data_IF_617496073745
#
_entry.id   IF_617496073745
#
_cell.length_a   1.000
_cell.length_b   1.000
_cell.length_c   1.000
_cell.angle_alpha   90.00
_cell.angle_beta   90.00
_cell.angle_gamma   90.00
#
_symmetry.space_group_name_H-M   'P 1'
#
loop_
_entity.id
_entity.type
_entity.pdbx_description
1 polymer ?
#
# COMPACT_ATOMS: atom_id res chain seq x y z
N UNK A 1 -3.72 -12.16 0.71
CA UNK A 1 -3.07 -11.53 1.73
C UNK A 1 -4.35 -11.33 3.01
N UNK A 2 -4.19 -12.24 3.92
CA UNK A 2 -5.10 -12.17 4.91
C UNK A 2 -4.76 -11.27 6.61
N UNK A 3 -5.30 -10.07 6.53
CA UNK A 3 -5.07 -9.14 7.18
C UNK A 3 -5.73 -8.46 7.97
N UNK A 4 -5.99 -8.58 8.82
CA UNK A 4 -6.98 -7.83 9.78
C UNK A 4 -6.59 -6.01 9.97
N UNK A 5 -7.62 -5.42 9.32
CA UNK A 5 -7.56 -3.65 9.16
C UNK A 5 -7.91 -3.02 10.63
N UNK A 6 -6.91 -2.73 11.65
CA UNK A 6 -7.60 -2.08 12.95
C UNK A 6 -8.12 -0.89 12.74
N UNK A 7 -7.75 0.26 11.50
CA UNK A 7 -8.37 1.44 11.31
C UNK A 7 -7.86 1.89 10.28
N UNK A 8 -8.58 2.70 9.66
CA UNK A 8 -8.70 3.68 8.09
C UNK A 8 -8.69 5.40 8.48
N UNK A 9 -7.75 5.83 8.18
CA UNK A 9 -7.78 7.53 8.32
C UNK A 9 -7.55 7.81 6.61
N UNK A 10 -8.27 8.98 6.55
CA UNK A 10 -8.28 9.81 5.22
C UNK A 10 -8.48 11.10 5.31
N UNK A 11 -7.93 11.43 4.60
CA UNK A 11 -8.08 13.37 4.13
C UNK A 11 -8.17 13.28 2.61
N UNK A 12 -9.32 14.31 2.22
CA UNK A 12 -9.41 14.70 1.12
C UNK A 12 -8.84 15.97 0.72
N UNK A 13 -8.04 16.69 -0.16
CA UNK A 13 -7.33 17.95 -0.60
C UNK A 13 -8.38 18.53 -1.72
N UNK A 14 -8.32 19.33 -1.30
CA UNK A 14 -9.18 20.66 -2.20
C UNK A 14 -8.25 21.38 -2.91
N UNK A 15 -8.22 21.49 -4.87
CA UNK A 15 -9.57 20.85 -5.28
C UNK A 15 -9.73 19.52 -5.26
N UNK A 16 -8.80 18.82 -5.04
CA UNK A 16 -8.53 17.36 -5.26
C UNK A 16 -7.29 16.23 -4.64
N UNK A 17 -7.87 15.03 -4.94
CA UNK A 17 -6.48 14.45 -3.95
C UNK A 17 -6.85 13.94 -2.71
N UNK A 18 -6.53 12.53 -2.40
CA UNK A 18 -6.29 11.94 -1.23
C UNK A 18 -5.13 11.27 -0.73
N UNK A 19 -5.20 11.54 0.58
CA UNK A 19 -4.18 10.48 1.36
C UNK A 19 -5.06 9.69 2.13
N UNK A 20 -4.96 8.39 2.29
CA UNK A 20 -5.26 7.00 2.70
C UNK A 20 -4.32 6.66 3.62
N UNK A 21 -4.41 5.87 4.54
CA UNK A 21 -3.75 5.21 5.85
C UNK A 21 -4.04 4.01 6.45
N UNK A 22 -4.14 2.95 5.82
CA UNK A 22 -5.34 2.16 6.73
C UNK A 22 -3.94 1.12 7.48
N UNK A 23 -4.57 1.19 8.46
CA UNK A 23 -3.29 0.15 9.96
C UNK A 23 -3.97 -1.11 9.68
N UNK A 24 -3.05 -1.84 9.78
CA UNK A 24 -2.58 -3.49 9.32
C UNK A 24 -2.35 -3.96 10.84
N UNK A 25 -3.08 -5.21 11.67
CA UNK A 25 -2.41 -6.08 12.50
C UNK A 25 -0.72 -5.98 12.39
N UNK A 26 -0.15 -5.86 11.21
CA UNK A 26 1.22 -6.33 10.91
C UNK A 26 2.01 -4.91 10.78
N UNK A 27 1.35 -3.90 9.98
CA UNK A 27 2.20 -2.60 9.50
C UNK A 27 0.78 -2.11 8.69
N UNK A 28 1.26 -1.63 7.82
CA UNK A 28 0.34 -0.43 7.04
C UNK A 28 0.23 -0.59 5.34
N UNK A 29 -1.02 0.33 5.30
CA UNK A 29 -1.41 0.15 3.88
C UNK A 29 -1.42 1.84 3.55
N UNK A 30 -0.62 2.74 2.60
CA UNK A 30 -0.68 4.40 2.44
C UNK A 30 -0.71 4.04 1.00
N UNK A 31 -2.00 5.28 0.58
CA UNK A 31 -2.12 5.42 -0.69
C UNK A 31 -2.10 6.83 -0.73
N UNK A 32 -1.88 7.94 -1.49
CA UNK A 32 -1.62 8.99 -2.18
C UNK A 32 -2.05 9.28 -3.79
N UNK A 33 -3.01 10.37 -3.76
CA UNK A 33 -3.32 10.39 -5.41
C UNK A 33 -3.42 12.02 -5.64
N UNK A 34 -3.05 12.10 -7.04
CA UNK A 34 -2.57 13.23 -7.61
C UNK A 34 -3.74 13.11 -8.98
N UNK A 35 -5.00 13.40 -9.05
CA UNK A 35 -5.71 13.29 -10.06
C UNK A 35 -5.27 14.42 -10.82
N UNK A 36 -4.43 15.47 -10.92
CA UNK A 36 -4.30 16.82 -11.81
C UNK A 36 -3.20 15.96 -12.90
N UNK A 37 -2.11 14.85 -12.48
CA UNK A 37 -1.22 14.01 -13.06
C UNK A 37 -1.45 12.77 -13.25
N UNK A 38 -3.02 12.60 -13.24
CA UNK A 38 -3.57 10.76 -13.17
C UNK A 38 -2.55 9.90 -12.54
N UNK A 39 -2.12 10.49 -11.32
CA UNK A 39 -0.79 9.58 -10.45
C UNK A 39 -1.82 9.24 -9.51
N UNK A 40 -1.04 7.91 -9.20
CA UNK A 40 -1.21 7.17 -7.98
C UNK A 40 0.03 6.44 -7.25
N UNK A 41 0.65 7.10 -5.50
CA UNK A 41 1.32 6.26 -5.30
C UNK A 41 0.62 5.14 -3.92
N UNK A 42 1.58 3.90 -3.81
CA UNK A 42 0.99 3.02 -3.09
C UNK A 42 1.85 2.65 -2.88
N UNK A 43 1.47 2.23 -0.84
CA UNK A 43 2.93 1.43 -0.04
C UNK A 43 2.28 0.29 0.32
N UNK A 44 2.55 -0.99 0.41
CA UNK A 44 1.99 -2.35 0.79
C UNK A 44 2.83 -2.58 1.44
N UNK A 45 2.90 -2.02 3.18
CA UNK A 45 4.03 -2.54 3.86
C UNK A 45 3.84 -3.93 4.93
N UNK A 46 3.79 -5.52 4.90
CA UNK A 46 3.44 -6.32 5.66
C UNK A 46 4.64 -7.07 5.63
N UNK A 47 4.56 -7.93 7.52
CA UNK A 47 5.35 -8.73 7.79
C UNK A 47 5.06 -10.52 7.42
N UNK A 48 3.75 -10.29 6.28
CA UNK A 48 3.38 -11.59 6.16
C UNK A 48 4.56 -11.29 4.74
N UNK A 49 4.97 -12.81 4.62
CA UNK A 49 5.77 -13.28 3.37
C UNK A 49 5.13 -13.12 2.04
N UNK A 50 4.14 -12.69 2.03
CA UNK A 50 3.13 -13.13 0.58
C UNK A 50 2.12 -12.46 0.16
N UNK A 51 2.33 -11.02 -0.42
CA UNK A 51 1.72 -9.83 -1.22
C UNK A 51 0.93 -11.09 -2.26
N UNK A 52 -0.61 -11.03 -2.81
CA UNK A 52 -0.94 -11.51 -3.42
C UNK A 52 -1.02 -11.35 -4.56
N UNK A 53 -0.15 -12.59 -5.45
CA UNK A 53 0.16 -12.31 -6.89
C UNK A 53 -1.02 -11.67 -7.78
N UNK A 54 -2.17 -11.48 -7.29
CA UNK A 54 -3.47 -10.51 -8.05
C UNK A 54 -3.00 -8.82 -7.92
N UNK A 55 -2.40 -8.85 -6.65
CA UNK A 55 -2.79 -7.47 -6.49
C UNK A 55 -2.26 -5.92 -7.51
N UNK A 56 -1.41 -6.18 -8.68
CA UNK A 56 -1.17 -5.78 -9.17
C UNK A 56 -2.34 -5.33 -10.45
N UNK A 57 -3.16 -7.00 -10.57
CA UNK A 57 -4.41 -6.85 -11.72
C UNK A 57 -5.49 -6.24 -10.88
N UNK A 58 -5.52 -6.02 -9.52
CA UNK A 58 -6.50 -5.60 -8.93
C UNK A 58 -6.49 -3.95 -8.74
N UNK A 59 -5.16 -3.05 -9.05
CA UNK A 59 -5.10 -2.02 -9.19
C UNK A 59 -4.50 -1.44 -10.14
N UNK A 60 -4.83 -2.28 -11.24
CA UNK A 60 -4.83 -1.71 -12.66
C UNK A 60 -6.69 -2.10 -13.00
N UNK A 61 -6.97 -3.13 -12.67
CA UNK A 61 -8.66 -2.71 -12.88
C UNK A 61 -9.38 -1.74 -12.13
N UNK A 62 -8.60 -1.59 -11.18
CA UNK A 62 -9.70 -0.25 -9.70
C UNK A 62 -9.26 0.73 -10.74
N UNK A 63 -8.14 1.31 -10.84
CA UNK A 63 -7.69 2.89 -11.38
C UNK A 63 -7.96 2.93 -12.82
N UNK A 64 -8.42 1.68 -13.73
CA UNK A 64 -8.08 1.64 -14.72
C UNK A 64 -6.68 1.71 -15.61
N UNK A 65 -5.66 1.60 -15.39
CA UNK A 65 -4.28 1.73 -15.39
C UNK A 65 -3.67 0.68 -16.32
N UNK A 66 -2.74 0.43 -17.19
CA UNK A 66 -1.89 0.01 -17.82
C UNK A 66 -0.64 0.09 -17.14
N UNK A 67 -0.19 1.32 -16.76
CA UNK A 67 0.86 1.70 -16.00
C UNK A 67 1.52 1.81 -14.89
N UNK A 68 2.11 0.54 -14.56
CA UNK A 68 2.45 0.25 -12.74
C UNK A 68 4.23 0.09 -13.09
N UNK A 69 4.76 0.86 -12.31
CA UNK A 69 6.40 0.42 -12.08
C UNK A 69 5.94 0.09 -10.36
N UNK A 70 7.00 -0.59 -9.82
CA UNK A 70 6.80 -1.19 -8.79
C UNK A 70 8.06 -1.83 -8.19
N UNK A 71 8.21 -1.65 -6.53
CA UNK A 71 9.36 -2.53 -6.31
C UNK A 71 9.27 -2.79 -4.93
N UNK A 72 9.75 -3.93 -4.80
CA UNK A 72 9.74 -5.00 -3.73
C UNK A 72 10.68 -4.99 -3.21
N UNK A 73 10.59 -4.49 -1.39
CA UNK A 73 11.78 -4.21 -0.35
C UNK A 73 11.50 -5.86 0.60
N UNK A 74 12.05 -7.09 0.66
CA UNK A 74 12.18 -7.62 1.33
C UNK A 74 12.88 -7.42 3.16
N UNK A 75 12.21 -7.30 4.10
CA UNK A 75 12.86 -6.57 5.04
C UNK A 75 13.41 -8.13 5.77
N UNK A 76 14.47 -7.86 5.74
CA UNK A 76 15.16 -9.24 7.04
C UNK A 76 15.57 -8.26 7.75
N UNK A 77 14.94 -8.53 8.66
CA UNK A 77 15.29 -8.06 10.28
C UNK A 77 15.50 -9.10 10.81
N UNK A 78 17.35 -8.75 10.93
CA UNK A 78 18.24 -9.92 11.88
C UNK A 78 17.80 -9.53 13.47
N UNK A 79 17.12 -10.82 13.96
CA UNK A 79 17.31 -10.40 15.26
C UNK A 79 18.81 -10.48 16.07
N UNK A 80 19.87 -10.04 16.18
CA UNK A 80 20.16 -10.29 16.96
C UNK A 80 19.99 -11.08 18.23
N UNK A 81 20.37 -12.16 18.40
CA UNK A 81 19.82 -13.01 19.49
C UNK A 81 20.96 -13.23 20.52
N UNK A 82 21.56 -11.50 20.91
CA UNK A 82 22.19 -11.53 22.27
C UNK A 82 21.73 -11.11 22.90
N UNK A 83 20.78 -11.67 23.75
CA UNK A 83 20.65 -11.41 25.18
C UNK A 83 19.87 -12.74 25.92
#
# INVERSE_FOLDING_TARGET
MNTTVLSIHSHSFTPQGDTIMAIIADSHIAIHTWPEYKYVAIDIFSCKQNIPDNIFSYIRNFFETEDITYHTLFRKVHFNNDK
#
